data_IF_572863284198
#
_entry.id   IF_572863284198
#
_cell.length_a   1.000
_cell.length_b   1.000
_cell.length_c   1.000
_cell.angle_alpha   90.00
_cell.angle_beta   90.00
_cell.angle_gamma   90.00
#
_symmetry.space_group_name_H-M   'P 1'
#
loop_
_entity.id
_entity.type
_entity.pdbx_description
1 polymer ?
#
# COMPACT_ATOMS: atom_id res chain seq x y z
N UNK A 1 -14.30 -19.20 3.02
CA UNK A 1 -14.14 -19.01 1.37
C UNK A 1 -14.32 -17.66 0.91
N UNK A 2 -13.64 -16.78 0.93
CA UNK A 2 -13.67 -15.23 0.42
C UNK A 2 -13.30 -15.68 -1.09
N UNK A 3 -13.95 -15.49 -2.00
CA UNK A 3 -13.81 -15.18 -3.58
C UNK A 3 -12.66 -14.03 -3.58
N UNK A 4 -11.95 -14.77 -4.60
CA UNK A 4 -10.98 -14.16 -5.29
C UNK A 4 -11.89 -13.58 -6.30
N UNK A 5 -12.34 -12.15 -6.17
CA UNK A 5 -12.91 -11.50 -7.27
C UNK A 5 -11.75 -11.48 -8.43
N UNK A 6 -11.03 -11.49 -9.40
CA UNK A 6 -10.93 -11.64 -10.40
C UNK A 6 -11.01 -10.41 -11.80
N UNK A 7 -11.47 -9.27 -10.45
CA UNK A 7 -12.07 -7.77 -11.54
C UNK A 7 -10.87 -7.25 -12.35
N UNK A 8 -10.20 -7.93 -13.48
CA UNK A 8 -9.42 -7.41 -13.92
C UNK A 8 -9.78 -5.51 -14.35
N UNK A 9 -9.97 -4.59 -12.96
CA UNK A 9 -10.12 -3.50 -13.68
C UNK A 9 -8.81 -2.95 -14.10
N UNK A 10 -8.77 -2.20 -15.05
CA UNK A 10 -7.22 -2.02 -15.37
C UNK A 10 -7.11 -0.92 -14.82
N UNK A 11 -5.82 -1.50 -14.38
CA UNK A 11 -5.03 -0.69 -12.84
C UNK A 11 -4.52 0.59 -13.60
N UNK A 12 -4.60 2.06 -12.88
CA UNK A 12 -4.16 3.55 -13.36
C UNK A 12 -2.86 3.25 -13.34
N UNK A 13 -2.31 2.97 -13.96
CA UNK A 13 -0.02 3.34 -13.86
C UNK A 13 -0.22 4.61 -14.37
N UNK A 14 0.33 5.26 -13.72
CA UNK A 14 0.99 6.73 -14.24
C UNK A 14 1.90 6.78 -15.35
N UNK A 15 2.26 7.41 -16.71
CA UNK A 15 3.36 7.06 -17.55
C UNK A 15 4.93 6.89 -16.67
N UNK A 16 4.72 7.62 -15.38
CA UNK A 16 6.68 8.02 -14.92
C UNK A 16 6.38 6.73 -14.27
N UNK A 17 5.57 5.85 -13.89
CA UNK A 17 5.50 4.74 -12.93
C UNK A 17 5.71 3.70 -13.89
N UNK A 18 5.55 3.57 -15.06
CA UNK A 18 5.85 2.49 -15.76
C UNK A 18 6.87 2.07 -16.29
N UNK A 19 8.27 2.62 -16.16
CA UNK A 19 9.12 1.65 -15.78
C UNK A 19 10.04 1.39 -14.15
N UNK A 20 8.97 1.79 -13.34
CA UNK A 20 8.67 1.17 -11.90
C UNK A 20 8.16 -0.02 -11.67
N UNK A 21 7.07 -0.38 -12.57
CA UNK A 21 6.06 -1.37 -13.11
C UNK A 21 7.05 -2.24 -13.27
N UNK A 22 7.43 -1.89 -14.48
CA UNK A 22 8.01 -3.78 -15.64
C UNK A 22 9.28 -3.60 -15.18
N UNK A 23 9.95 -3.08 -13.86
CA UNK A 23 10.65 -3.63 -13.41
C UNK A 23 10.43 -4.43 -12.48
N UNK A 24 9.50 -4.85 -11.20
CA UNK A 24 8.66 -5.49 -11.16
C UNK A 24 8.26 -6.38 -11.27
N UNK A 25 7.80 -6.45 -12.17
CA UNK A 25 7.07 -7.50 -13.07
C UNK A 25 8.29 -8.40 -13.75
N UNK A 26 8.94 -7.47 -14.23
CA UNK A 26 10.35 -8.48 -14.40
C UNK A 26 11.21 -9.21 -13.58
N UNK A 27 11.11 -8.53 -12.71
CA UNK A 27 11.54 -9.52 -11.20
C UNK A 27 11.09 -10.03 -10.47
N UNK A 28 9.64 -9.74 -10.74
CA UNK A 28 8.71 -11.11 -10.31
C UNK A 28 9.00 -12.37 -10.60
N UNK A 29 9.00 -11.96 -12.68
CA UNK A 29 9.17 -13.02 -13.57
C UNK A 29 10.19 -14.05 -13.11
N UNK A 30 11.02 -13.31 -13.00
CA UNK A 30 12.30 -14.42 -12.51
C UNK A 30 12.71 -14.94 -11.45
N UNK A 31 11.63 -14.38 -10.58
CA UNK A 31 11.71 -15.24 -8.94
C UNK A 31 10.97 -16.48 -9.51
N UNK A 32 10.16 -16.62 -10.51
CA UNK A 32 8.80 -17.77 -10.65
C UNK A 32 9.59 -18.74 -11.88
N UNK A 33 10.95 -18.20 -12.59
CA UNK A 33 11.13 -19.30 -13.51
C UNK A 33 12.71 -19.52 -12.95
N UNK A 34 13.09 -18.82 -12.51
CA UNK A 34 14.60 -19.04 -11.70
C UNK A 34 14.64 -20.45 -11.42
N UNK A 35 15.12 -21.36 -11.92
CA UNK A 35 15.78 -22.32 -11.00
C UNK A 35 17.67 -22.01 -10.20
N UNK A 36 16.87 -21.43 -9.08
CA UNK A 36 18.36 -21.32 -8.32
C UNK A 36 19.33 -21.94 -7.89
N UNK A 37 19.29 -23.79 -8.29
CA UNK A 37 20.08 -24.53 -7.70
C UNK A 37 21.05 -24.85 -8.94
N UNK A 38 21.23 -24.21 -9.76
CA UNK A 38 22.33 -23.89 -11.54
C UNK A 38 22.47 -22.97 -11.18
N UNK A 39 22.74 -21.95 -10.15
CA UNK A 39 23.85 -20.61 -9.81
C UNK A 39 24.49 -21.28 -8.45
N UNK A 40 25.58 -20.97 -8.97
CA UNK A 40 26.46 -21.05 -7.34
C UNK A 40 26.69 -19.61 -6.34
N UNK A 41 25.64 -19.00 -6.76
CA UNK A 41 26.00 -17.94 -5.78
C UNK A 41 23.85 -17.49 -5.23
N UNK A 42 23.58 -17.16 -4.34
CA UNK A 42 22.32 -17.21 -4.19
C UNK A 42 21.85 -15.46 -5.06
N UNK A 43 20.78 -15.61 -5.71
CA UNK A 43 20.29 -14.29 -6.73
C UNK A 43 19.53 -13.70 -5.39
N UNK A 44 20.06 -12.53 -5.64
CA UNK A 44 18.94 -11.66 -4.58
C UNK A 44 17.98 -11.05 -5.42
N UNK A 45 16.81 -11.05 -5.24
CA UNK A 45 15.55 -10.53 -5.68
C UNK A 45 14.63 -9.59 -4.88
N UNK A 46 15.03 -9.49 -4.05
CA UNK A 46 14.62 -8.53 -3.08
C UNK A 46 14.40 -7.20 -3.69
N UNK A 47 13.45 -6.27 -3.31
CA UNK A 47 13.26 -5.10 -3.89
C UNK A 47 12.58 -3.86 -3.03
N UNK A 48 13.54 -2.86 -3.25
CA UNK A 48 13.19 -1.34 -2.10
C UNK A 48 12.42 -0.55 -3.28
N UNK A 49 11.36 -0.19 -3.07
CA UNK A 49 10.87 0.70 -3.16
C UNK A 49 10.52 2.06 -2.55
N UNK A 50 11.19 3.41 -2.68
CA UNK A 50 10.83 4.38 -2.19
C UNK A 50 10.32 5.67 -3.15
N UNK A 51 9.65 6.24 -2.22
CA UNK A 51 9.27 7.54 -2.89
C UNK A 51 8.24 8.47 -1.98
N UNK A 52 7.89 9.53 -2.33
CA UNK A 52 7.39 10.48 -1.02
C UNK A 52 5.97 9.51 -0.69
N UNK A 53 5.25 10.22 0.78
CA UNK A 53 3.93 9.24 1.01
C UNK A 53 2.82 10.14 -0.25
N UNK A 54 1.85 9.17 -0.50
CA UNK A 54 0.99 8.91 -1.73
C UNK A 54 1.64 8.85 -3.04
N UNK A 55 3.12 8.80 -3.42
CA UNK A 55 3.33 8.17 -4.55
C UNK A 55 3.06 6.80 -4.95
N UNK A 56 1.87 6.29 -4.41
CA UNK A 56 1.26 5.33 -5.16
C UNK A 56 2.41 4.03 -5.01
N UNK A 57 3.58 3.74 -3.98
CA UNK A 57 4.60 2.85 -3.80
C UNK A 57 3.44 1.14 -4.03
N UNK A 58 2.47 1.33 -2.66
CA UNK A 58 2.02 0.00 -2.49
C UNK A 58 1.05 -0.48 -3.51
N UNK A 59 0.59 0.65 -4.04
CA UNK A 59 -0.33 -0.06 -4.96
C UNK A 59 0.37 -0.63 -6.72
N UNK A 60 1.39 0.13 -6.63
CA UNK A 60 2.51 -0.26 -7.71
C UNK A 60 2.52 -1.71 -7.47
N UNK A 61 2.65 -2.38 -6.60
CA UNK A 61 3.29 -3.37 -5.76
C UNK A 61 2.02 -4.11 -5.91
N UNK A 62 0.78 -4.20 -5.70
CA UNK A 62 -0.56 -4.20 -5.85
C UNK A 62 -0.39 -4.92 -7.00
N UNK A 63 -0.60 -3.83 -8.03
CA UNK A 63 -0.83 -3.96 -9.49
C UNK A 63 0.04 -4.81 -10.05
N UNK A 64 1.52 -4.94 -10.34
CA UNK A 64 2.01 -5.79 -10.41
C UNK A 64 2.37 -7.65 -9.64
N UNK A 65 1.32 -7.42 -8.30
CA UNK A 65 1.25 -8.78 -8.22
C UNK A 65 -0.05 -9.30 -9.03
N UNK A 66 -1.20 -8.61 -9.14
CA UNK A 66 -2.12 -8.68 -10.30
C UNK A 66 -1.49 -9.36 -11.71
N UNK A 67 -1.07 -8.06 -12.46
CA UNK A 67 -0.33 -8.78 -13.60
C UNK A 67 -0.02 -9.81 -13.66
N UNK A 68 0.99 -10.47 -12.64
CA UNK A 68 1.42 -11.65 -12.91
C UNK A 68 0.59 -13.04 -11.98
N UNK A 69 -0.43 -12.50 -11.62
CA UNK A 69 -1.43 -13.67 -11.32
C UNK A 69 -1.44 -14.01 -10.23
N UNK A 70 -0.40 -13.25 -9.11
CA UNK A 70 -0.26 -14.02 -8.02
C UNK A 70 -0.94 -13.26 -6.38
N UNK A 71 -0.89 -14.03 -5.46
CA UNK A 71 -1.51 -13.52 -4.40
C UNK A 71 -0.22 -12.64 -3.42
N UNK A 72 -0.93 -11.73 -2.74
CA UNK A 72 -0.35 -10.87 -2.33
C UNK A 72 -0.55 -10.92 -0.45
N UNK A 73 0.90 -10.97 0.04
CA UNK A 73 0.72 -10.74 1.58
C UNK A 73 1.24 -9.16 1.94
N UNK A 74 0.30 -8.22 2.42
CA UNK A 74 0.83 -6.58 2.67
C UNK A 74 0.96 -6.91 4.31
N UNK A 75 2.24 -6.49 4.90
CA UNK A 75 2.50 -6.33 6.09
C UNK A 75 3.14 -4.88 6.58
N UNK A 76 2.18 -3.98 7.31
CA UNK A 76 2.83 -2.87 7.56
C UNK A 76 3.36 -3.08 8.93
N UNK A 77 4.87 -2.73 8.76
CA UNK A 77 6.10 -2.18 9.87
C UNK A 77 5.46 -1.84 11.16
N UNK A 78 4.77 -0.83 11.69
CA UNK A 78 3.82 -0.33 11.89
C UNK A 78 2.42 -1.10 12.88
N UNK A 79 2.40 -2.12 12.09
CA UNK A 79 1.43 -3.51 12.64
C UNK A 79 2.28 -4.72 13.16
N UNK A 80 3.12 -5.02 12.71
CA UNK A 80 3.96 -6.10 12.65
C UNK A 80 4.03 -6.84 14.43
N UNK A 81 3.55 -7.68 14.58
CA UNK A 81 3.29 -8.66 15.98
C UNK A 81 4.83 -9.38 16.63
N UNK A 82 5.48 -9.04 17.30
CA UNK A 82 6.79 -10.07 17.51
C UNK A 82 6.91 -11.09 17.87
N UNK A 83 6.84 -12.28 17.39
CA UNK A 83 7.05 -13.56 18.16
C UNK A 83 7.40 -13.19 19.79
N UNK A 84 6.32 -14.20 20.38
CA UNK A 84 6.43 -14.21 22.12
C UNK A 84 5.50 -12.65 22.29
N UNK A 85 5.67 -11.95 21.80
CA UNK A 85 4.59 -10.35 22.56
C UNK A 85 3.30 -11.02 22.19
N UNK A 86 2.86 -11.78 21.49
CA UNK A 86 1.26 -11.76 21.19
C UNK A 86 0.46 -12.05 23.17
N UNK A 87 -0.34 -11.00 23.07
CA UNK A 87 -1.22 -10.76 23.95
C UNK A 87 -2.67 -11.43 23.82
N UNK A 88 -3.43 -12.03 25.02
CA UNK A 88 -4.52 -12.55 24.48
C UNK A 88 -5.27 -12.47 22.96
N UNK A 89 -5.30 -12.62 21.88
CA UNK A 89 -5.96 -12.49 20.61
C UNK A 89 -5.40 -11.65 20.22
N UNK A 90 -4.08 -11.24 19.75
CA UNK A 90 -3.06 -10.88 18.69
C UNK A 90 -1.96 -11.88 18.00
N UNK A 91 -2.70 -12.34 16.82
CA UNK A 91 -1.89 -13.13 15.94
C UNK A 91 -0.24 -12.76 15.54
N UNK A 92 1.03 -13.02 16.38
CA UNK A 92 1.89 -12.76 15.60
C UNK A 92 2.20 -12.88 14.11
N UNK A 93 2.93 -11.70 13.56
CA UNK A 93 3.31 -11.52 11.97
C UNK A 93 3.91 -12.86 11.29
N UNK A 94 4.93 -13.88 11.80
CA UNK A 94 5.22 -14.95 11.63
C UNK A 94 4.30 -16.00 10.95
N UNK A 95 3.43 -16.07 12.07
CA UNK A 95 2.10 -17.20 11.79
C UNK A 95 1.71 -16.83 10.75
N UNK A 96 1.15 -15.82 10.57
CA UNK A 96 0.84 -15.12 9.43
C UNK A 96 1.19 -15.60 7.80
N UNK A 97 2.80 -15.30 7.97
CA UNK A 97 3.65 -15.56 6.82
C UNK A 97 3.58 -16.60 6.48
N UNK A 98 3.77 -17.85 7.35
CA UNK A 98 3.90 -19.09 7.26
C UNK A 98 2.43 -19.51 6.95
N UNK A 99 1.28 -19.09 7.23
CA UNK A 99 0.29 -19.72 6.19
C UNK A 99 -0.13 -18.71 5.16
N UNK A 100 0.36 -18.35 4.56
CA UNK A 100 0.34 -17.27 3.47
C UNK A 100 1.79 -18.40 2.51
N UNK A 101 2.77 -18.46 3.14
CA UNK A 101 3.49 -19.39 2.36
C UNK A 101 3.37 -20.84 1.80
N UNK A 102 2.63 -21.69 2.70
CA UNK A 102 1.45 -22.63 2.64
C UNK A 102 0.66 -22.78 1.67
N UNK A 103 -0.23 -21.56 1.46
CA UNK A 103 -1.41 -21.42 0.25
C UNK A 103 -0.14 -21.04 -1.16
N UNK A 104 1.15 -20.70 -0.92
CA UNK A 104 1.54 -19.94 -2.00
C UNK A 104 2.19 -21.76 -2.84
N UNK A 105 2.48 -22.26 -1.95
CA UNK A 105 3.15 -24.16 -2.03
C UNK A 105 2.97 -24.45 -3.56
N UNK A 106 1.12 -24.39 -3.74
CA UNK A 106 0.47 -24.95 -4.55
C UNK A 106 -0.17 -23.92 -5.97
N UNK A 107 0.50 -22.78 -5.95
CA UNK A 107 0.30 -21.75 -6.46
C UNK A 107 2.05 -21.50 -7.08
N UNK A 108 1.54 -21.14 -8.23
CA UNK A 108 3.00 -20.36 -8.66
C UNK A 108 4.08 -19.64 -7.91
N UNK A 109 3.40 -18.87 -6.94
CA UNK A 109 4.09 -18.02 -6.26
C UNK A 109 3.67 -17.31 -5.66
N UNK A 110 4.19 -16.12 -4.93
CA UNK A 110 3.39 -15.10 -4.35
C UNK A 110 4.11 -13.89 -4.13
N UNK A 111 3.86 -12.70 -3.43
CA UNK A 111 4.25 -11.80 -3.27
C UNK A 111 4.13 -11.19 -1.73
N UNK A 112 5.26 -11.04 -1.01
CA UNK A 112 5.26 -10.06 0.33
C UNK A 112 5.52 -8.81 0.04
N UNK A 113 4.62 -7.83 0.34
CA UNK A 113 4.93 -6.18 0.62
C UNK A 113 4.96 -6.44 2.31
N UNK A 114 5.94 -5.60 2.41
CA UNK A 114 6.33 -5.00 4.16
C UNK A 114 6.34 -3.65 3.44
N UNK A 115 5.17 -2.91 4.24
CA UNK A 115 4.95 -1.85 3.57
C UNK A 115 5.35 -0.82 5.08
N UNK A 116 5.69 0.49 4.93
CA UNK A 116 6.11 1.95 6.07
C UNK A 116 7.60 1.06 6.93
N UNK A 117 8.67 0.40 5.35
CA UNK A 117 9.54 0.13 5.93
C UNK A 117 10.39 0.83 7.08
N UNK A 118 10.17 2.18 6.37
CA UNK A 118 11.14 3.52 6.87
C UNK A 118 11.05 3.87 8.35
N UNK A 119 9.81 3.09 9.32
CA UNK A 119 9.46 3.01 10.41
C UNK A 119 10.75 1.81 11.20
N UNK A 120 11.37 1.13 10.53
CA UNK A 120 12.46 0.11 10.93
C UNK A 120 13.64 1.08 11.63
N UNK A 121 13.34 1.97 11.11
CA UNK A 121 14.57 3.35 11.08
C UNK A 121 14.73 3.70 12.60
N UNK A 122 13.45 3.88 13.16
CA UNK A 122 13.34 4.48 14.63
C UNK A 122 14.13 3.78 15.78
N UNK A 123 14.87 4.18 16.37
CA UNK A 123 15.82 3.69 17.34
C UNK A 123 15.22 3.04 18.98
N UNK A 124 14.24 1.91 19.15
CA UNK A 124 13.66 1.79 19.95
C UNK A 124 13.97 0.08 20.31
N UNK A 125 13.91 0.16 21.35
CA UNK A 125 13.55 -1.30 21.82
C UNK A 125 13.09 -2.82 20.63
N UNK A 126 11.69 -1.82 20.75
CA UNK A 126 11.02 -2.48 19.97
C UNK A 126 11.06 -3.12 18.37
N UNK A 127 11.72 -2.11 17.89
CA UNK A 127 12.39 -2.28 16.56
C UNK A 127 13.55 -2.89 16.63
N UNK A 128 14.33 -3.08 17.62
CA UNK A 128 15.29 -3.88 17.39
C UNK A 128 14.99 -5.56 17.03
N UNK A 129 13.84 -5.83 18.29
CA UNK A 129 13.13 -7.28 17.93
C UNK A 129 12.76 -7.36 16.46
N UNK A 130 11.52 -6.10 15.86
CA UNK A 130 11.11 -6.45 14.59
C UNK A 130 12.48 -5.90 13.41
N UNK A 131 13.56 -5.60 13.70
CA UNK A 131 14.70 -5.87 12.78
C UNK A 131 15.17 -7.49 12.38
N UNK A 132 15.19 -8.00 13.33
CA UNK A 132 15.62 -9.43 13.55
C UNK A 132 14.23 -9.99 12.88
N UNK A 133 13.25 -9.84 13.00
CA UNK A 133 12.07 -10.57 12.55
C UNK A 133 11.98 -10.19 10.89
N UNK A 134 11.97 -9.16 10.27
CA UNK A 134 12.51 -8.80 9.16
C UNK A 134 13.52 -8.80 8.48
N UNK A 135 14.43 -9.24 8.93
CA UNK A 135 15.92 -9.68 8.35
C UNK A 135 15.69 -11.28 7.95
N UNK A 136 14.90 -12.02 8.80
CA UNK A 136 14.77 -13.37 8.64
C UNK A 136 14.15 -13.21 7.36
N UNK A 137 12.74 -12.88 7.67
CA UNK A 137 12.45 -12.43 6.29
C UNK A 137 13.13 -12.10 4.89
N UNK A 138 13.78 -10.88 5.11
CA UNK A 138 14.36 -10.55 3.73
C UNK A 138 15.95 -11.33 3.39
N UNK A 139 16.47 -12.32 4.39
CA UNK A 139 17.01 -13.86 3.93
C UNK A 139 16.42 -14.35 3.72
N UNK A 140 15.44 -14.57 3.44
CA UNK A 140 14.78 -15.91 2.90
C UNK A 140 14.75 -16.94 4.06
N UNK A 141 14.45 -16.51 5.45
CA UNK A 141 14.60 -17.60 6.17
C UNK A 141 13.47 -17.47 7.11
N UNK A 142 13.09 -18.54 7.35
CA UNK A 142 11.86 -19.08 8.44
C UNK A 142 12.37 -19.00 9.50
N UNK A 143 11.88 -18.42 10.63
CA UNK A 143 12.45 -19.05 12.14
C UNK A 143 12.30 -20.17 12.41
N UNK A 144 13.11 -21.22 13.37
CA UNK A 144 12.61 -22.40 13.49
C UNK A 144 11.78 -22.68 14.75
N UNK A 145 11.31 -21.70 15.09
CA UNK A 145 10.60 -21.96 16.42
C UNK A 145 9.22 -20.95 16.30
N UNK A 146 8.99 -21.53 15.21
CA UNK A 146 7.28 -21.22 15.05
C UNK A 146 5.94 -21.71 15.87
N UNK A 147 4.81 -20.29 16.48
CA UNK A 147 3.83 -21.77 16.99
C UNK A 147 2.52 -20.79 15.74
N UNK A 148 1.39 -21.58 15.45
CA UNK A 148 0.51 -21.31 15.02
C UNK A 148 -0.38 -20.27 15.87
N UNK A 149 -1.45 -19.81 15.00
CA UNK A 149 -2.74 -18.71 16.20
C UNK A 149 -2.77 -19.09 17.22
N UNK A 150 -3.16 -20.68 17.29
CA UNK A 150 -3.52 -21.10 18.81
C UNK A 150 -2.81 -21.46 19.58
N UNK A 151 -1.17 -21.15 19.33
CA UNK A 151 -0.22 -21.33 20.21
C UNK A 151 0.59 -22.56 20.07
N UNK A 152 -0.23 -23.62 19.28
CA UNK A 152 0.68 -24.52 19.10
C UNK A 152 1.97 -24.27 18.41
N UNK A 153 2.93 -25.52 18.70
CA UNK A 153 4.54 -25.63 17.60
C UNK A 153 3.91 -25.69 16.59
N UNK A 154 4.51 -25.62 15.29
CA UNK A 154 4.83 -26.22 14.10
C UNK A 154 5.60 -26.96 13.83
N UNK A 155 4.99 -27.72 13.44
CA UNK A 155 6.16 -29.15 12.56
C UNK A 155 6.91 -28.52 11.71
N UNK A 156 8.54 -29.20 12.13
CA UNK A 156 9.55 -29.17 11.59
C UNK A 156 9.63 -29.25 10.06
N UNK A 157 8.19 -30.07 9.59
CA UNK A 157 8.07 -30.41 7.98
C UNK A 157 7.63 -29.46 7.75
N UNK A 158 6.96 -28.70 8.09
CA UNK A 158 6.38 -27.63 7.78
C UNK A 158 6.64 -26.46 7.97
N UNK A 159 8.27 -26.16 8.50
CA UNK A 159 8.67 -24.55 8.68
C UNK A 159 9.65 -25.36 7.22
N UNK A 160 10.29 -26.12 6.89
CA UNK A 160 11.03 -26.49 5.64
C UNK A 160 10.48 -26.45 4.67
N UNK A 161 8.66 -26.60 4.66
CA UNK A 161 7.88 -26.42 3.07
C UNK A 161 8.01 -24.93 2.89
N UNK A 162 7.38 -24.49 4.34
CA UNK A 162 7.50 -23.11 4.11
C UNK A 162 9.05 -22.39 3.61
N UNK A 163 9.69 -22.48 3.80
CA UNK A 163 11.38 -22.13 3.81
C UNK A 163 11.82 -22.65 1.95
N UNK A 164 11.01 -23.80 1.80
CA UNK A 164 11.28 -24.15 0.30
C UNK A 164 10.86 -22.91 -0.33
N UNK A 165 8.88 -22.82 -0.13
CA UNK A 165 8.57 -22.36 -0.69
C UNK A 165 9.26 -20.26 -0.68
N UNK A 166 9.79 -20.00 0.51
CA UNK A 166 10.22 -18.91 0.61
C UNK A 166 11.31 -18.43 -0.20
N UNK A 167 11.82 -19.38 -0.31
CA UNK A 167 12.84 -19.47 -0.90
C UNK A 167 13.02 -19.06 -2.72
N UNK A 168 11.88 -20.40 -2.96
CA UNK A 168 12.12 -20.48 -4.77
C UNK A 168 10.87 -20.22 -5.51
N UNK A 169 9.47 -19.48 -4.58
CA UNK A 169 8.59 -18.89 -5.28
C UNK A 169 7.61 -17.07 -4.94
N UNK A 170 8.76 -16.76 -3.45
CA UNK A 170 8.11 -15.50 -3.07
C UNK A 170 9.02 -14.67 -3.50
N UNK A 171 8.38 -13.25 -4.05
CA UNK A 171 8.81 -11.82 -4.08
C UNK A 171 8.76 -11.36 -2.69
N UNK A 172 10.04 -10.73 -2.21
CA UNK A 172 9.72 -9.35 -1.00
C UNK A 172 10.13 -8.56 -1.73
N UNK A 173 8.74 -7.55 -1.53
CA UNK A 173 8.98 -6.17 -1.89
C UNK A 173 9.09 -5.00 -0.15
N UNK A 174 10.23 -4.46 0.10
CA UNK A 174 10.07 -3.53 1.13
C UNK A 174 9.65 -2.21 0.65
N UNK A 175 8.91 -1.43 0.88
CA UNK A 175 8.22 0.00 0.39
C UNK A 175 8.09 0.64 1.63
N UNK A 176 8.57 1.85 1.24
CA UNK A 176 8.70 2.78 2.70
C UNK A 176 9.15 4.43 2.00
N UNK A 177 8.82 5.82 2.69
CA UNK A 177 8.45 7.18 2.52
C UNK A 177 10.00 7.37 2.50
N UNK A 178 10.42 7.68 3.27
CA UNK A 178 11.75 7.48 3.67
C UNK A 178 11.68 9.30 4.10
N UNK A 179 10.80 9.71 3.98
CA UNK A 179 10.19 11.47 3.98
C UNK A 179 11.48 12.34 4.26
N UNK A 180 12.62 11.97 5.35
CA UNK A 180 13.65 12.63 6.02
C UNK A 180 14.59 12.96 4.82
N UNK A 181 14.81 12.39 3.74
CA UNK A 181 15.93 12.39 2.35
C UNK A 181 15.26 13.34 1.80
N UNK A 182 13.51 13.33 1.41
CA UNK A 182 13.31 14.11 0.33
C UNK A 182 13.26 15.57 0.80
N UNK A 183 12.65 15.08 1.58
CA UNK A 183 12.78 17.02 2.81
C UNK A 183 14.23 17.52 2.83
N UNK A 184 15.23 16.70 3.15
CA UNK A 184 16.71 17.12 3.24
C UNK A 184 16.95 17.60 1.56
N UNK A 185 16.24 17.11 0.67
CA UNK A 185 16.76 17.19 -1.00
C UNK A 185 16.45 18.30 -1.46
N UNK A 186 15.15 19.08 -0.94
CA UNK A 186 14.15 20.07 -0.75
C UNK A 186 14.22 21.28 0.01
N UNK A 187 15.56 21.13 0.85
CA UNK A 187 16.17 22.50 1.50
C UNK A 187 16.76 23.18 0.59
N UNK A 188 16.61 24.35 0.53
CA UNK A 188 16.95 25.64 -0.28
C UNK A 188 18.61 25.49 0.29
N UNK A 189 20.09 24.98 -0.69
CA UNK A 189 21.21 25.19 -0.17
C UNK A 189 21.02 27.29 0.39
N UNK A 190 21.36 27.71 1.73
CA UNK A 190 22.05 29.05 1.66
C UNK A 190 22.88 29.14 1.12
N UNK A 191 23.14 29.71 -0.50
CA UNK A 191 23.86 30.17 -1.51
C UNK A 191 23.12 30.53 -2.36
N UNK A 192 24.27 31.55 -3.15
CA UNK A 192 24.06 32.42 -4.59
C UNK A 192 23.53 31.60 -5.65
N UNK A 193 23.16 30.22 -5.63
CA UNK A 193 23.08 28.94 -6.93
C UNK A 193 21.14 28.91 -7.19
N UNK A 194 21.36 29.68 -8.48
CA UNK A 194 20.36 29.42 -9.25
C UNK A 194 18.93 28.15 -8.71
N UNK A 195 18.09 29.04 -8.94
CA UNK A 195 16.43 28.58 -9.13
C UNK A 195 15.91 27.29 -9.90
N UNK A 196 16.81 26.77 -10.69
CA UNK A 196 16.80 25.05 -11.37
C UNK A 196 17.10 23.90 -10.98
N UNK A 197 17.38 23.85 -9.47
CA UNK A 197 17.63 22.66 -9.38
C UNK A 197 16.61 21.81 -9.28
N UNK A 198 16.54 20.61 -10.56
CA UNK A 198 15.74 19.45 -10.42
C UNK A 198 15.87 18.63 -8.95
N UNK A 199 14.95 18.36 -8.77
CA UNK A 199 15.09 17.95 -7.28
C UNK A 199 15.15 16.39 -7.59
N UNK A 200 16.93 16.33 -7.38
CA UNK A 200 17.36 14.64 -7.79
C UNK A 200 16.39 13.82 -6.64
N UNK A 201 16.14 13.08 -7.63
CA UNK A 201 15.54 11.65 -6.60
C UNK A 201 16.52 11.04 -5.51
N UNK A 202 16.58 10.56 -4.31
CA UNK A 202 17.25 9.87 -3.87
C UNK A 202 18.01 8.76 -4.48
N UNK A 203 19.27 8.51 -3.97
CA UNK A 203 19.85 7.28 -4.65
C UNK A 203 20.35 6.22 -3.43
N UNK A 204 20.88 4.96 -3.45
CA UNK A 204 21.22 4.28 -2.36
C UNK A 204 22.39 5.29 -1.20
N UNK A 205 22.92 6.36 -1.76
CA UNK A 205 23.92 6.95 -0.85
C UNK A 205 23.21 7.68 0.20
N UNK A 206 21.91 8.07 -0.26
CA UNK A 206 20.91 8.46 0.53
C UNK A 206 20.41 7.99 1.85
N UNK A 207 20.19 6.39 1.17
CA UNK A 207 19.62 5.34 1.48
C UNK A 207 20.42 5.42 3.15
N UNK A 208 21.50 4.99 2.35
CA UNK A 208 22.91 4.47 3.42
C UNK A 208 22.74 5.52 4.83
N UNK A 209 22.57 6.86 4.83
CA UNK A 209 21.83 7.12 5.77
C UNK A 209 21.22 7.13 7.11
N UNK A 210 19.92 6.71 6.65
CA UNK A 210 19.19 6.51 6.76
C UNK A 210 18.97 5.00 7.55
N UNK A 211 18.66 3.83 6.64
CA UNK A 211 18.67 2.68 6.71
C UNK A 211 20.30 2.22 7.18
N UNK A 212 19.89 1.29 8.10
CA UNK A 212 20.82 0.26 8.27
C UNK A 212 21.17 -0.68 7.28
N UNK A 213 22.60 -0.23 7.27
CA UNK A 213 23.81 -1.13 6.35
C UNK A 213 23.06 -2.69 5.74
N UNK A 214 22.80 -3.15 7.14
CA UNK A 214 22.13 -4.94 6.67
C UNK A 214 21.02 -4.94 6.24
N UNK A 215 20.30 -3.73 6.60
CA UNK A 215 18.94 -4.07 5.32
C UNK A 215 19.05 -3.93 3.95
N UNK A 216 19.74 -2.39 3.97
CA UNK A 216 19.84 -1.83 2.22
C UNK A 216 20.80 -3.45 1.47
N UNK A 217 21.69 -3.81 2.61
CA UNK A 217 22.50 -5.32 1.75
C UNK A 217 21.64 -6.48 1.26
N UNK A 218 20.00 -6.46 2.12
CA UNK A 218 19.23 -7.40 1.29
C UNK A 218 18.69 -6.89 0.23
N UNK A 219 18.74 -5.94 0.20
CA UNK A 219 18.18 -5.20 -1.12
C UNK A 219 19.21 -5.51 -2.45
N UNK A 220 20.03 -5.21 -2.19
CA UNK A 220 21.17 -5.35 -3.03
C UNK A 220 21.51 -3.90 -3.79
N UNK A 221 21.14 -4.33 -5.34
CA UNK A 221 21.08 -3.03 -6.05
C UNK A 221 19.12 -2.89 -6.50
N UNK A 222 18.34 -3.83 -6.20
CA UNK A 222 17.14 -3.44 -6.84
C UNK A 222 15.97 -2.51 -5.92
N UNK A 223 16.81 -1.26 -5.96
CA UNK A 223 15.84 -0.18 -5.54
C UNK A 223 15.26 0.61 -6.59
N UNK A 224 14.00 1.09 -6.22
CA UNK A 224 13.14 1.69 -7.40
C UNK A 224 12.80 2.89 -6.92
N UNK A 225 13.05 3.97 -7.47
CA UNK A 225 12.61 5.16 -6.70
C UNK A 225 11.35 5.85 -7.84
N UNK A 226 10.23 6.10 -6.92
CA UNK A 226 9.15 6.87 -7.74
C UNK A 226 9.19 8.59 -7.40
N UNK A 227 9.34 8.85 -8.36
CA UNK A 227 8.75 10.57 -9.00
C UNK A 227 7.89 10.45 -7.68
N UNK A 228 8.26 11.88 -6.90
CA UNK A 228 6.89 12.92 -6.69
C UNK A 228 5.80 13.27 -7.45
N UNK A 229 4.84 12.82 -7.11
CA UNK A 229 3.32 13.29 -7.80
C UNK A 229 3.36 14.89 -7.95
N UNK A 230 3.07 15.06 -9.50
CA UNK A 230 3.16 16.29 -10.14
C UNK A 230 1.50 17.05 -10.30
N UNK A 231 1.39 18.44 -10.16
CA UNK A 231 -0.16 19.04 -10.54
C UNK A 231 -0.89 17.78 -11.65
N UNK A 232 0.13 17.44 -13.07
CA UNK A 232 -0.46 17.34 -14.13
C UNK A 232 -1.09 15.58 -14.09
N UNK A 233 -0.18 14.87 -12.75
CA UNK A 233 -0.56 13.21 -12.70
C UNK A 233 -1.63 13.46 -12.03
N UNK A 234 -2.24 14.31 -11.29
CA UNK A 234 -3.50 14.72 -10.51
C UNK A 234 -4.52 14.54 -11.59
N UNK A 235 -4.09 15.28 -12.62
CA UNK A 235 -5.50 15.35 -13.77
C UNK A 235 -5.54 14.55 -14.38
N UNK A 236 -4.20 13.94 -14.65
CA UNK A 236 -4.33 12.38 -15.35
C UNK A 236 -4.90 11.36 -14.56
N UNK A 237 -4.74 11.39 -13.01
CA UNK A 237 -5.30 10.01 -11.95
C UNK A 237 -7.14 11.08 -12.75
N UNK A 238 -7.61 11.94 -12.09
CA UNK A 238 -9.29 12.63 -12.31
C UNK A 238 -9.94 12.24 -13.45
N UNK A 239 -9.14 12.68 -14.47
CA UNK A 239 -9.67 11.92 -16.05
C UNK A 239 -10.25 10.45 -16.22
N UNK A 240 -9.01 9.37 -15.61
CA UNK A 240 -9.06 8.08 -14.99
C UNK A 240 -10.43 7.46 -14.07
N UNK A 241 -10.43 8.31 -13.07
CA UNK A 241 -11.26 8.17 -12.13
C UNK A 241 -12.90 8.46 -12.31
N UNK A 242 -12.54 9.57 -13.21
CA UNK A 242 -13.85 10.12 -13.74
C UNK A 242 -14.56 9.16 -15.02
N UNK A 243 -14.14 8.42 -15.48
CA UNK A 243 -14.30 7.68 -16.76
C UNK A 243 -15.13 6.05 -15.86
N UNK A 244 -14.80 6.17 -14.63
CA UNK A 244 -14.97 5.11 -14.29
C UNK A 244 -16.49 5.45 -12.74
N UNK A 245 -16.67 6.77 -13.04
CA UNK A 245 -17.83 7.19 -12.17
C UNK A 245 -18.80 7.03 -12.99
N UNK A 246 -20.05 6.61 -12.05
CA UNK A 246 -20.89 6.58 -12.96
C UNK A 246 -21.98 7.92 -13.57
N UNK A 247 -22.64 7.84 -14.60
CA UNK A 247 -22.48 8.93 -15.50
C UNK A 247 -23.19 10.45 -14.25
N UNK A 248 -24.16 9.73 -13.78
CA UNK A 248 -24.43 11.50 -12.98
C UNK A 248 -23.42 11.87 -12.33
N UNK A 249 -22.70 11.33 -11.73
CA UNK A 249 -21.52 11.95 -10.76
C UNK A 249 -20.26 12.41 -11.44
N UNK A 250 -19.96 12.01 -12.63
CA UNK A 250 -19.11 12.48 -13.59
C UNK A 250 -18.70 13.78 -13.82
N UNK A 251 -19.53 14.81 -14.42
CA UNK A 251 -19.80 16.20 -14.29
C UNK A 251 -19.19 17.19 -12.94
N UNK A 252 -19.58 16.63 -11.69
CA UNK A 252 -19.01 17.15 -10.38
C UNK A 252 -18.20 16.60 -9.70
N UNK A 253 -17.75 15.49 -10.23
CA UNK A 253 -16.43 14.62 -9.52
C UNK A 253 -15.57 15.49 -10.70
N UNK A 254 -15.78 15.89 -11.90
CA UNK A 254 -14.49 16.71 -12.64
C UNK A 254 -14.34 18.15 -12.24
N UNK A 255 -15.55 18.57 -12.18
CA UNK A 255 -15.45 19.90 -11.62
C UNK A 255 -14.93 20.08 -10.07
N UNK A 256 -15.08 19.35 -8.51
CA UNK A 256 -14.33 19.54 -7.81
C UNK A 256 -13.22 19.20 -7.75
N UNK A 257 -12.86 18.06 -8.48
CA UNK A 257 -11.77 17.77 -8.93
C UNK A 257 -10.65 18.88 -9.04
N UNK A 258 -10.90 19.54 -10.50
CA UNK A 258 -9.97 20.56 -10.77
C UNK A 258 -9.74 21.55 -10.25
N UNK A 259 -11.03 22.05 -9.36
CA UNK A 259 -11.28 23.53 -8.22
C UNK A 259 -9.76 22.89 -7.36
N UNK A 260 -9.77 21.49 -6.53
CA UNK A 260 -9.41 21.05 -5.32
C UNK A 260 -7.85 20.72 -5.35
N UNK A 261 -7.23 20.20 -6.91
CA UNK A 261 -6.24 19.56 -7.60
C UNK A 261 -5.01 20.12 -7.11
N UNK A 262 -4.87 21.70 -7.16
CA UNK A 262 -3.77 22.78 -7.21
C UNK A 262 -3.63 22.56 -5.88
N UNK A 263 -4.32 22.40 -4.57
CA UNK A 263 -4.25 22.68 -3.63
C UNK A 263 -3.89 21.28 -2.84
N UNK A 264 -4.42 20.57 -3.73
CA UNK A 264 -3.92 18.51 -3.33
C UNK A 264 -2.60 18.24 -3.74
N UNK A 265 -2.26 18.93 -4.29
CA UNK A 265 -0.86 18.87 -4.93
C UNK A 265 0.34 19.52 -4.45
N UNK A 266 -0.21 20.46 -4.02
CA UNK A 266 1.02 20.99 -2.64
C UNK A 266 0.98 20.33 -1.49
N UNK A 267 -0.47 19.68 -0.91
CA UNK A 267 -0.41 19.08 -0.10
C UNK A 267 -0.09 17.78 0.18
N UNK A 268 0.42 17.43 -1.23
CA UNK A 268 0.96 15.93 -1.69
C UNK A 268 -0.20 14.96 -1.22
N UNK A 269 -1.45 14.89 -1.23
CA UNK A 269 -2.43 14.16 -1.10
C UNK A 269 -2.15 12.80 -1.51
N UNK A 270 -1.83 12.96 -2.72
CA UNK A 270 -1.67 11.52 -3.46
C UNK A 270 -3.02 10.78 -4.16
N UNK A 271 -3.36 9.74 -3.99
CA UNK A 271 -4.63 9.18 -4.54
C UNK A 271 -5.69 9.22 -3.70
N UNK A 272 -5.48 9.54 -2.13
CA UNK A 272 -6.45 9.50 -1.08
C UNK A 272 -7.16 10.99 -1.29
N UNK A 273 -6.45 11.92 -2.05
CA UNK A 273 -7.41 12.68 -2.42
C UNK A 273 -8.94 12.67 -2.85
N UNK A 274 -8.82 11.65 -3.92
CA UNK A 274 -9.96 11.66 -4.61
C UNK A 274 -11.35 10.47 -3.69
N UNK A 275 -10.74 10.11 -2.34
CA UNK A 275 -11.44 8.94 -1.53
C UNK A 275 -12.11 10.23 -1.17
N UNK A 276 -11.37 11.66 -0.88
CA UNK A 276 -12.06 12.33 0.14
C UNK A 276 -13.13 13.24 -0.78
N UNK A 277 -12.78 13.62 -2.16
CA UNK A 277 -13.27 14.12 -3.33
C UNK A 277 -14.62 13.52 -3.61
N UNK A 278 -14.95 11.96 -3.21
CA UNK A 278 -16.25 11.18 -3.30
C UNK A 278 -16.67 11.22 -2.21
N UNK A 279 -16.03 11.50 -1.30
CA UNK A 279 -16.93 11.47 -0.06
C UNK A 279 -17.90 13.10 0.02
N UNK A 280 -17.04 14.05 -0.32
CA UNK A 280 -17.63 15.15 -0.10
C UNK A 280 -18.60 15.55 -1.20
N UNK A 281 -18.81 14.86 -2.75
CA UNK A 281 -19.43 15.29 -3.54
C UNK A 281 -21.19 14.20 -2.89
N UNK A 282 -20.90 12.77 -1.76
CA UNK A 282 -21.83 12.15 -1.45
C UNK A 282 -22.77 12.58 -0.10
N UNK A 283 -22.20 13.80 0.33
CA UNK A 283 -22.51 14.38 1.93
C UNK A 283 -22.99 16.20 1.33
N UNK A 284 -22.46 16.71 0.15
CA UNK A 284 -23.60 17.59 -0.27
C UNK A 284 -24.60 17.52 -1.06
N UNK A 285 -24.43 15.93 -1.60
CA UNK A 285 -26.05 15.84 -2.18
C UNK A 285 -27.09 15.53 -1.20
N UNK A 286 -26.57 14.73 -0.29
CA UNK A 286 -27.10 14.64 1.14
C UNK A 286 -27.90 16.03 1.72
N UNK A 287 -27.58 16.79 1.80
CA UNK A 287 -27.32 18.27 2.51
C UNK A 287 -28.59 18.84 1.48
N UNK A 288 -28.22 18.66 0.25
CA UNK A 288 -29.11 19.02 -0.63
C UNK A 288 -30.88 18.43 -0.72
N UNK A 289 -30.73 17.26 -0.52
CA UNK A 289 -32.14 16.17 -0.49
C UNK A 289 -32.74 16.68 0.46
N UNK A 290 -31.74 16.77 1.85
CA UNK A 290 -32.37 17.29 3.45
C UNK A 290 -32.95 18.83 3.21
N UNK A 291 -32.28 19.68 2.74
CA UNK A 291 -32.82 20.75 2.63
C UNK A 291 -33.59 21.12 1.35
N UNK A 292 -33.83 20.54 0.52
CA UNK A 292 -35.62 20.17 0.16
C UNK A 292 -36.80 19.71 -0.18
N UNK A 293 -36.30 18.55 1.15
CA UNK A 293 -37.48 17.97 1.76
C UNK A 293 -37.86 19.06 2.93
N UNK A 294 -37.40 20.30 3.82
CA UNK A 294 -37.56 20.63 4.32
C UNK A 294 -38.14 21.85 3.72
N UNK A 295 -37.96 22.32 2.54
CA UNK A 295 -37.94 23.23 1.77
C UNK A 295 -39.82 22.79 1.68
N UNK A 296 -40.18 22.28 1.38
CA UNK A 296 -41.08 21.28 0.40
C UNK A 296 -41.96 20.69 1.93
N UNK A 297 -41.61 21.05 3.11
CA UNK A 297 -42.53 20.86 4.43
C UNK A 297 -42.55 21.75 4.55
N UNK A 298 -41.96 22.88 4.51
CA UNK A 298 -42.22 24.62 4.70
C UNK A 298 -43.26 25.45 3.89
N UNK A 299 -43.06 24.65 2.72
CA UNK A 299 -44.58 25.53 1.48
C UNK A 299 -45.59 24.33 1.28
N UNK A 300 -45.69 23.00 2.09
CA UNK A 300 -46.68 22.31 2.28
C UNK A 300 -47.10 22.51 3.54
N UNK A 301 -47.03 23.92 4.86
CA UNK A 301 -47.37 23.69 5.91
C UNK A 301 -48.57 23.75 6.17
N UNK A 302 -49.27 22.71 7.42
CA UNK A 302 -50.40 22.29 7.90
C UNK A 302 -51.26 23.51 7.73
N UNK A 303 -52.38 23.38 6.55
CA UNK A 303 -53.65 23.98 6.77
C UNK A 303 -54.76 22.39 6.84
N UNK A 304 -55.04 23.10 7.82
CA UNK A 304 -56.07 22.13 8.56
C UNK A 304 -56.02 20.44 8.33
N UNK A 305 -55.39 20.08 8.97
CA UNK A 305 -55.58 18.17 9.68
C UNK A 305 -56.11 18.49 10.79
N UNK A 306 -57.49 18.51 10.75
CA UNK A 306 -58.75 18.20 11.73
C UNK A 306 -57.76 16.94 12.36
N UNK A 307 -57.54 16.44 13.69
CA UNK A 307 -57.14 15.72 13.98
C UNK A 307 -58.58 14.82 15.01
N UNK A 308 -59.04 14.08 14.12
CA UNK A 308 -60.25 13.32 14.80
C UNK A 308 -59.66 12.32 15.84
N UNK A 309 -59.80 12.57 16.60
CA UNK A 309 -59.32 11.84 18.03
C UNK A 309 -60.81 11.04 18.07
N UNK A 310 -60.46 9.99 17.90
CA UNK A 310 -61.25 8.56 18.33
C UNK A 310 -60.40 7.13 16.89
N UNK A 311 -59.42 7.22 17.40
CA UNK A 311 -58.97 5.34 17.61
C UNK A 311 -58.24 5.02 18.45
N UNK A 312 -58.67 4.57 19.46
CA UNK A 312 -58.01 3.45 20.18
C UNK A 312 -57.53 2.39 19.40
N UNK A 313 -56.19 1.51 19.54
CA UNK A 313 -55.71 0.59 18.94
C UNK A 313 -55.35 0.13 20.45
N UNK A 314 -56.13 -1.01 20.67
CA UNK A 314 -55.44 -2.17 21.76
C UNK A 314 -54.58 -3.04 20.81
N UNK A 315 -53.75 -4.11 21.79
CA UNK A 315 -52.48 -4.43 21.54
C UNK A 315 -52.76 -5.97 20.39
#
# INVERSE_FOLDING_TARGET
>A
MSEIENNKEPQLILPKQQAAFDRITAIGRIVLSLDRKQFPLSVRTNILITGESGAGKSFLVRAAALDLGLPILSLKTSEWMLLGSAGRGATPTWPRIHEFLMRCANLPGGVILIDELDKICDRTSWTTYLRSEAFSLLDLTVPPNLVDRDGDTIFEDSIEAAQRVLRSKILVVGAGAFQSIWDDRQRPEVGFLSAERRIASPDMGDLFRILPREILARFGSNLIVLPPLVEGDYFQMLDVFADRMPDFWKPRFIKLGRERIPAAARLKLGPRFYEELVLEMVLVERQEIANFHKDDWNQSGPANAVIDSDQEYEF
#
